data_IF_595491052885
#
_entry.id   IF_595491052885
#
_cell.length_a   1.000
_cell.length_b   1.000
_cell.length_c   1.000
_cell.angle_alpha   90.00
_cell.angle_beta   90.00
_cell.angle_gamma   90.00
#
_symmetry.space_group_name_H-M   'P 1'
#
loop_
_entity.id
_entity.type
_entity.pdbx_description
1 polymer ?
#
# COMPACT_ATOMS: atom_id res chain seq x y z
N UNK A 1 -26.32 -13.87 0.26
CA UNK A 1 -25.64 -13.23 1.31
C UNK A 1 -24.55 -13.60 1.18
N UNK A 2 -23.52 -12.49 2.02
CA UNK A 2 -22.25 -12.20 1.51
C UNK A 2 -21.55 -13.29 3.04
N UNK A 3 -20.48 -13.98 2.30
CA UNK A 3 -19.92 -14.98 3.03
C UNK A 3 -18.43 -14.24 3.69
N UNK A 4 -18.27 -14.47 4.95
CA UNK A 4 -17.04 -14.06 5.39
C UNK A 4 -15.44 -15.08 4.18
N UNK A 5 -14.68 -14.14 4.09
CA UNK A 5 -13.09 -14.66 3.27
C UNK A 5 -12.09 -14.51 4.14
N UNK A 6 -11.20 -15.73 3.71
CA UNK A 6 -9.53 -15.94 4.59
C UNK A 6 -8.96 -15.31 3.63
N UNK A 7 -7.98 -14.12 3.31
CA UNK A 7 -6.95 -13.50 2.95
C UNK A 7 -5.45 -13.87 3.90
N UNK A 8 -4.55 -14.83 2.99
CA UNK A 8 -3.25 -14.01 3.62
C UNK A 8 -2.41 -13.45 2.64
N UNK A 9 -1.48 -12.54 2.72
CA UNK A 9 -0.49 -12.21 2.26
C UNK A 9 0.18 -12.88 1.21
N UNK A 10 0.79 -14.12 1.79
CA UNK A 10 1.56 -14.98 1.32
C UNK A 10 1.35 -15.53 -0.29
N UNK A 11 -0.42 -15.42 -0.27
CA UNK A 11 -0.98 -16.25 -1.28
C UNK A 11 -1.27 -15.25 -2.26
N UNK A 12 -0.82 -13.65 -2.39
CA UNK A 12 -0.96 -12.82 -2.90
C UNK A 12 0.25 -12.24 -3.93
N UNK A 13 0.09 -12.41 -5.13
CA UNK A 13 1.43 -11.57 -5.76
C UNK A 13 1.41 -10.27 -6.05
N UNK A 14 2.54 -9.65 -5.73
CA UNK A 14 2.46 -8.44 -5.65
C UNK A 14 3.01 -7.98 -6.85
N UNK A 15 2.62 -6.32 -6.96
CA UNK A 15 2.83 -5.66 -7.95
C UNK A 15 4.36 -5.09 -7.85
N UNK A 16 4.72 -5.24 -8.71
CA UNK A 16 6.62 -5.00 -9.14
C UNK A 16 6.33 -3.89 -9.55
N UNK A 17 6.48 -2.75 -8.78
CA UNK A 17 6.20 -1.14 -9.29
C UNK A 17 7.78 -1.07 -9.69
N UNK A 18 9.24 -0.85 -9.31
CA UNK A 18 10.51 -0.88 -10.04
C UNK A 18 11.13 -2.48 -8.64
N UNK A 19 12.47 -1.74 -8.53
CA UNK A 19 13.62 -2.21 -7.78
C UNK A 19 13.23 -2.14 -6.29
N UNK A 20 12.69 -0.56 -6.63
CA UNK A 20 12.24 -0.53 -4.86
C UNK A 20 11.19 -0.58 -3.86
N UNK A 21 10.08 -0.96 -4.87
CA UNK A 21 8.81 -0.78 -4.22
C UNK A 21 7.96 -2.27 -5.01
N UNK A 22 7.13 -2.42 -3.96
CA UNK A 22 6.16 -3.63 -4.33
C UNK A 22 5.11 -3.36 -3.76
N UNK A 23 3.26 -3.60 -3.81
CA UNK A 23 2.48 -4.00 -3.38
C UNK A 23 1.74 -4.91 -3.88
N UNK A 24 0.89 -5.31 -2.64
CA UNK A 24 -0.25 -6.71 -2.65
C UNK A 24 -1.20 -6.04 -2.43
N UNK A 25 -2.13 -5.85 -3.50
CA UNK A 25 -3.70 -5.27 -3.64
C UNK A 25 -4.54 -6.56 -2.68
N UNK A 26 -4.83 -6.59 -0.90
CA UNK A 26 -5.26 -7.34 -0.31
C UNK A 26 -6.70 -7.54 -0.54
N UNK A 27 -7.64 -6.35 -0.52
CA UNK A 27 -8.82 -6.48 -0.10
C UNK A 27 -9.10 -5.17 -0.90
N UNK A 28 -10.02 -4.98 -1.52
CA UNK A 28 -10.93 -4.07 -2.10
C UNK A 28 -11.93 -4.62 -3.21
N UNK A 29 -12.61 -3.85 -3.80
CA UNK A 29 -13.81 -4.17 -4.43
C UNK A 29 -13.32 -5.41 -5.78
N UNK A 30 -12.62 -4.89 -6.44
CA UNK A 30 -12.17 -5.69 -7.22
C UNK A 30 -11.35 -7.20 -7.00
N UNK A 31 -10.68 -7.16 -5.65
CA UNK A 31 -10.23 -8.52 -4.84
C UNK A 31 -10.16 -8.59 -3.69
N UNK A 32 -10.78 -10.00 -3.73
CA UNK A 32 -11.76 -10.32 -2.26
C UNK A 32 -13.54 -9.36 -2.11
N UNK A 33 -13.57 -8.95 -3.07
CA UNK A 33 -15.37 -8.27 -2.97
C UNK A 33 -15.52 -7.48 -1.67
N UNK A 34 -14.75 -7.23 -1.28
CA UNK A 34 -15.01 -5.86 -0.48
C UNK A 34 -14.93 -4.38 -0.79
N UNK A 35 -16.58 -4.02 -0.82
CA UNK A 35 -16.92 -2.60 -1.52
C UNK A 35 -16.56 -1.66 0.22
N UNK A 36 -16.20 -1.77 1.02
CA UNK A 36 -16.07 -0.82 2.27
C UNK A 36 -14.76 -0.18 2.12
N UNK A 37 -13.74 -0.76 1.91
CA UNK A 37 -12.60 -0.40 2.12
C UNK A 37 -11.17 -0.97 1.06
N UNK A 38 -10.01 -0.48 0.82
CA UNK A 38 -9.13 -1.12 0.05
C UNK A 38 -7.74 -1.17 1.18
N UNK A 39 -7.45 -2.66 1.16
CA UNK A 39 -6.00 -3.05 1.77
C UNK A 39 -5.29 -3.39 0.88
N UNK A 40 -3.74 -2.76 1.08
CA UNK A 40 -2.24 -2.97 0.36
C UNK A 40 -1.65 -3.11 1.22
N UNK A 41 -0.58 -4.07 1.07
CA UNK A 41 1.16 -4.30 1.96
C UNK A 41 1.60 -3.85 0.92
N UNK A 42 2.63 -2.74 1.27
CA UNK A 42 3.67 -2.38 1.12
C UNK A 42 5.02 -2.56 1.36
N UNK A 43 5.70 -2.86 0.68
CA UNK A 43 7.01 -3.51 0.72
C UNK A 43 7.89 -2.35 0.09
N UNK A 44 8.77 -1.67 1.00
CA UNK A 44 10.03 -0.55 0.18
C UNK A 44 11.36 -1.21 0.61
N UNK A 45 12.11 -1.20 -0.60
CA UNK A 45 13.53 -2.16 -0.04
C UNK A 45 14.59 -1.14 0.82
N UNK A 46 15.47 -1.57 0.97
CA UNK A 46 16.27 -1.11 1.94
C UNK A 46 17.41 0.00 1.32
N UNK A 47 17.13 1.21 1.99
CA UNK A 47 17.94 2.46 1.10
C UNK A 47 17.26 2.70 -0.01
N UNK A 48 16.07 2.81 0.17
CA UNK A 48 15.34 3.57 -1.16
C UNK A 48 14.48 4.46 -0.62
N UNK A 49 13.48 5.09 -1.36
CA UNK A 49 12.81 6.23 -1.03
C UNK A 49 11.66 6.13 -2.09
N UNK A 50 10.07 6.21 -1.73
CA UNK A 50 8.59 6.50 -2.92
C UNK A 50 9.05 7.94 -2.82
N UNK A 51 8.41 7.88 -5.02
CA UNK A 51 8.47 9.13 -5.17
C UNK A 51 7.46 10.18 -4.57
N UNK A 52 6.67 9.08 -4.07
CA UNK A 52 5.64 10.48 -3.44
C UNK A 52 4.08 10.61 -4.05
N UNK A 53 3.23 11.47 -3.70
CA UNK A 53 2.09 11.61 -4.36
C UNK A 53 0.92 12.00 -3.34
N UNK A 54 0.03 12.75 -4.25
CA UNK A 54 -0.92 13.22 -3.28
C UNK A 54 -2.47 13.22 -3.99
N UNK A 55 -3.91 12.93 -3.36
CA UNK A 55 -4.66 12.07 -3.16
C UNK A 55 -5.97 12.59 -2.48
N UNK A 56 -7.14 12.32 -3.01
CA UNK A 56 -8.25 12.79 -2.01
C UNK A 56 -8.54 11.83 -1.05
N UNK A 57 -8.72 11.06 -1.40
CA UNK A 57 -8.72 9.74 0.05
C UNK A 57 -8.31 9.97 0.92
N UNK A 58 -8.39 9.36 2.18
CA UNK A 58 -7.83 9.52 3.47
C UNK A 58 -7.49 8.44 3.35
N UNK A 59 -5.88 7.82 3.80
CA UNK A 59 -5.05 7.26 3.86
C UNK A 59 -4.41 6.44 5.41
N UNK A 60 -4.54 5.29 5.67
CA UNK A 60 -4.22 4.87 7.09
C UNK A 60 -2.97 4.16 6.84
N UNK A 61 -1.95 4.04 7.12
CA UNK A 61 -0.87 3.40 7.23
C UNK A 61 -0.28 2.44 8.83
N UNK A 62 -0.36 1.27 8.87
CA UNK A 62 0.11 0.67 9.45
C UNK A 62 1.48 -0.07 9.53
N UNK A 63 2.17 -0.07 10.36
CA UNK A 63 3.91 -0.05 10.06
C UNK A 63 4.19 -1.69 10.40
N UNK A 64 3.95 -2.52 9.90
CA UNK A 64 4.17 -4.16 10.23
C UNK A 64 5.90 -4.27 10.70
N UNK A 65 6.86 -4.17 9.79
CA UNK A 65 8.49 -4.32 9.83
C UNK A 65 9.20 -3.19 9.52
N UNK A 66 10.31 -2.85 10.26
CA UNK A 66 11.52 -2.21 9.54
C UNK A 66 10.66 -0.53 10.41
N UNK A 67 11.52 0.27 10.02
CA UNK A 67 11.56 1.40 10.44
C UNK A 67 11.54 2.59 9.09
N UNK A 68 11.49 3.96 9.31
CA UNK A 68 11.57 4.68 8.38
C UNK A 68 10.70 6.18 8.56
N UNK A 69 10.89 6.84 7.95
CA UNK A 69 10.27 8.40 7.62
C UNK A 69 9.54 8.23 6.96
N UNK A 70 8.15 8.72 7.59
CA UNK A 70 6.93 9.47 6.91
C UNK A 70 6.88 11.17 6.47
N UNK A 71 6.92 11.17 5.13
CA UNK A 71 7.03 12.88 4.95
C UNK A 71 5.22 13.17 4.53
N UNK A 72 4.68 13.71 5.17
CA UNK A 72 3.11 14.60 5.64
C UNK A 72 3.87 15.89 5.07
N UNK A 73 3.78 16.39 3.86
CA UNK A 73 4.05 17.75 3.31
C UNK A 73 5.28 18.17 3.73
N UNK A 74 5.67 19.43 4.74
CA UNK A 74 6.95 19.73 5.26
C UNK A 74 7.19 18.75 6.91
N UNK A 75 5.97 17.92 7.51
CA UNK A 75 6.25 17.24 8.13
C UNK A 75 6.79 16.27 8.30
N UNK A 76 8.02 15.64 9.42
CA UNK A 76 8.74 14.13 8.66
C UNK A 76 8.03 13.70 10.52
N UNK A 77 7.50 12.21 10.27
CA UNK A 77 7.59 11.27 11.03
C UNK A 77 8.15 10.18 11.31
N UNK A 78 9.37 9.95 12.50
CA UNK A 78 9.79 8.90 12.45
C UNK A 78 9.04 7.77 12.56
N UNK A 79 9.02 6.43 11.75
CA UNK A 79 8.08 5.22 12.36
C UNK A 79 8.26 4.18 12.66
N UNK A 80 8.09 3.16 13.88
CA UNK A 80 8.27 1.93 13.83
C UNK A 80 7.10 1.10 13.95
N UNK A 81 7.43 -0.57 14.01
CA UNK A 81 6.42 -1.15 13.73
C UNK A 81 5.41 -0.93 15.05
N UNK A 82 4.16 -1.06 14.59
CA UNK A 82 2.86 -0.93 15.64
C UNK A 82 2.32 0.52 15.58
N UNK A 83 3.04 1.45 14.84
CA UNK A 83 2.44 2.55 14.53
C UNK A 83 1.64 2.69 13.58
N UNK A 84 0.69 3.23 13.64
CA UNK A 84 -0.40 3.74 12.71
C UNK A 84 -0.48 5.62 12.16
N UNK A 85 -0.35 5.71 11.10
CA UNK A 85 -0.42 7.47 11.02
C UNK A 85 -1.55 7.68 9.81
N UNK A 86 -2.53 8.60 10.01
CA UNK A 86 -3.19 9.13 8.88
C UNK A 86 -2.82 9.89 8.18
N UNK A 87 -3.56 9.59 6.62
CA UNK A 87 -2.66 10.82 5.72
C UNK A 87 -4.14 11.46 5.43
N UNK A 88 -4.08 12.59 5.78
CA UNK A 88 -5.38 13.65 5.16
C UNK A 88 -5.55 14.08 4.14
N UNK A 89 -6.81 14.17 2.95
CA UNK A 89 -6.72 14.33 1.74
C UNK A 89 -6.15 15.53 1.03
N UNK A 90 -5.79 15.53 0.13
CA UNK A 90 -4.58 16.23 -0.48
C UNK A 90 -3.67 16.55 -0.06
N UNK A 91 -3.06 15.86 0.81
CA UNK A 91 -1.36 15.73 2.04
C UNK A 91 -0.38 15.40 1.04
N UNK A 92 0.72 15.54 0.08
CA UNK A 92 1.69 14.95 -0.01
C UNK A 92 2.26 14.50 0.48
N UNK A 93 2.42 13.38 0.35
CA UNK A 93 2.73 11.92 0.95
C UNK A 93 3.96 10.91 0.70
N UNK A 94 5.60 10.84 1.57
CA UNK A 94 6.10 9.94 0.65
C UNK A 94 6.83 9.11 1.39
N UNK A 95 7.43 7.94 1.53
CA UNK A 95 8.29 7.37 2.89
C UNK A 95 9.94 7.29 2.06
N UNK A 96 10.85 7.52 3.40
CA UNK A 96 12.07 7.66 2.95
C UNK A 96 12.56 6.56 4.43
N UNK A 97 13.13 5.30 3.28
CA UNK A 97 13.68 4.65 4.19
C UNK A 97 15.77 4.16 3.60
N UNK A 98 16.01 5.41 3.27
CA UNK A 98 17.00 5.37 2.63
C UNK A 98 18.52 5.52 3.56
N UNK A 99 18.07 5.50 5.05
CA UNK A 99 19.05 5.28 6.14
C UNK A 99 19.13 4.37 6.72
N UNK A 100 18.06 3.44 6.40
CA UNK A 100 17.92 1.90 6.85
C UNK A 100 18.30 0.66 6.01
N UNK A 101 18.74 -0.12 6.74
CA UNK A 101 19.62 -1.52 5.65
C UNK A 101 18.41 -2.53 5.43
N UNK A 102 17.50 -2.16 6.14
CA UNK A 102 16.13 -3.40 6.33
C UNK A 102 14.90 -3.29 5.67
N UNK A 103 14.12 -3.83 4.71
CA UNK A 103 12.78 -3.46 4.34
C UNK A 103 11.86 -2.96 4.87
N UNK A 104 11.17 -2.18 4.58
CA UNK A 104 9.81 -1.15 5.09
C UNK A 104 8.69 -2.02 4.85
N UNK A 105 7.76 -2.81 5.77
CA UNK A 105 7.13 -3.23 5.44
C UNK A 105 5.46 -2.78 5.79
N UNK A 106 4.28 -1.85 5.13
CA UNK A 106 3.17 -1.44 5.76
C UNK A 106 2.43 -2.36 5.42
N UNK A 107 1.38 -1.83 5.85
CA UNK A 107 -0.35 -2.06 5.69
C UNK A 107 -0.98 -0.33 5.28
N UNK A 108 -1.36 -0.79 3.91
CA UNK A 108 -2.17 1.01 3.81
C UNK A 108 -3.64 0.57 3.66
N UNK A 109 -4.46 1.40 3.91
CA UNK A 109 -5.85 1.55 4.29
C UNK A 109 -6.31 3.02 3.50
N UNK A 110 -7.15 2.43 2.70
CA UNK A 110 -7.95 3.66 2.28
C UNK A 110 -9.50 3.34 2.17
N UNK A 111 -10.32 4.32 1.97
CA UNK A 111 -11.77 4.17 1.53
C UNK A 111 -12.05 3.44 -0.40
N UNK A 112 -13.02 3.11 -0.53
CA UNK A 112 -13.31 2.59 -1.60
C UNK A 112 -13.78 3.93 -2.82
N UNK A 113 -12.89 3.67 -3.85
CA UNK A 113 -12.50 4.62 -4.69
C UNK A 113 -14.08 3.93 -6.04
N UNK A 114 -14.72 5.28 -6.36
CA UNK A 114 -16.20 4.70 -7.19
C UNK A 114 -15.78 3.65 -8.35
N UNK A 115 -14.57 3.81 -9.04
CA UNK A 115 -13.91 3.45 -10.12
C UNK A 115 -13.17 2.93 -9.94
N UNK A 116 -12.99 2.18 -9.21
CA UNK A 116 -11.56 1.56 -8.56
C UNK A 116 -9.88 1.80 -9.82
N UNK A 117 -9.78 3.29 -10.01
CA UNK A 117 -9.08 3.55 -10.47
C UNK A 117 -7.15 3.45 -10.18
N UNK A 118 -7.20 3.36 -9.34
CA UNK A 118 -5.77 2.52 -8.10
C UNK A 118 -5.81 1.09 -9.07
N UNK A 119 -6.30 0.13 -8.71
CA UNK A 119 -6.56 -0.83 -9.15
C UNK A 119 -6.16 -0.91 -10.34
N UNK A 120 -6.88 -0.21 -11.32
CA UNK A 120 -6.86 -0.22 -12.70
C UNK A 120 -5.47 0.52 -13.13
N UNK A 121 -5.12 1.57 -12.65
CA UNK A 121 -4.05 2.23 -13.07
C UNK A 121 -2.76 1.43 -12.79
N UNK A 122 -2.64 0.59 -12.00
CA UNK A 122 -1.52 -0.56 -11.26
C UNK A 122 -1.73 -1.65 -12.63
N UNK A 123 -2.51 -2.69 -13.17
CA UNK A 123 -2.64 -3.48 -13.74
C UNK A 123 -2.01 -3.25 -15.08
N UNK A 124 -2.64 -2.20 -15.36
CA UNK A 124 -1.86 -1.50 -16.58
C UNK A 124 -0.72 -1.42 -17.16
N UNK A 125 -0.12 -0.81 -15.69
CA UNK A 125 1.47 -0.36 -15.52
C UNK A 125 2.20 -1.36 -15.46
N UNK A 126 1.67 -2.33 -14.32
CA UNK A 126 2.55 -3.38 -13.84
C UNK A 126 2.21 -4.96 -14.84
N UNK A 127 1.22 -4.67 -15.84
CA UNK A 127 0.98 -6.13 -16.02
C UNK A 127 0.81 -7.00 -15.50
N UNK A 128 1.35 -8.32 -16.42
CA UNK A 128 1.38 -9.18 -15.91
C UNK A 128 2.18 -9.83 -14.38
N UNK A 129 3.00 -8.65 -14.11
CA UNK A 129 3.73 -8.80 -12.82
C UNK A 129 1.82 -9.10 -11.69
N UNK A 130 1.16 -8.52 -11.46
CA UNK A 130 -0.19 -8.47 -10.95
C UNK A 130 -0.65 -9.71 -10.88
N UNK A 131 -0.63 -10.44 -9.76
CA UNK A 131 -2.00 -11.41 -9.48
C UNK A 131 -2.57 -11.64 -8.49
N UNK A 132 -3.88 -11.10 -8.10
CA UNK A 132 -4.42 -11.47 -6.79
C UNK A 132 -5.31 -13.13 -6.70
N UNK A 133 -5.45 -13.15 -5.11
CA UNK A 133 -5.95 -14.25 -5.09
C UNK A 133 -6.86 -15.03 -5.81
N UNK A 134 -7.83 -13.80 -6.58
CA UNK A 134 -8.78 -14.06 -7.34
C UNK A 134 -8.71 -14.31 -8.95
N UNK A 135 -7.20 -14.60 -9.11
CA UNK A 135 -6.81 -14.73 -10.84
C UNK A 135 -6.07 -15.79 -10.95
N UNK A 136 -6.21 -17.27 -9.50
CA UNK A 136 -5.33 -18.17 -10.45
C UNK A 136 -5.75 -18.70 -11.15
#
# INVERSE_FOLDING_TARGET
>A
MAQGRLINSKNVKPFICDETYSSKLLIGDEVAGCEVINVNEGTLEARQKTAGGVHEQTEIYYIVSGTGDVWLDETCYHVVPGDFIIIPPGTFHYIDNTMNDEKFVLMTFWSRQEYNEVYFARKKAWGKSFKTIDEE
#
